data_IF_120420414067
#
_entry.id   IF_120420414067
#
_cell.length_a   1.000
_cell.length_b   1.000
_cell.length_c   1.000
_cell.angle_alpha   90.00
_cell.angle_beta   90.00
_cell.angle_gamma   90.00
#
_symmetry.space_group_name_H-M   'P 1'
#
loop_
_entity.id
_entity.type
_entity.pdbx_description
1 polymer ?
#
# COMPACT_ATOMS: atom_id res chain seq x y z
N UNK A 1 1.17 9.75 0.09
CA UNK A 1 2.46 10.35 0.83
C UNK A 1 3.12 9.23 1.14
N UNK A 2 2.37 7.81 1.43
CA UNK A 2 2.84 6.29 2.34
C UNK A 2 3.60 6.05 0.96
N UNK A 3 3.01 6.25 -0.20
CA UNK A 3 4.05 5.62 -1.44
C UNK A 3 4.91 6.24 -1.49
N UNK A 4 5.10 7.46 -1.62
CA UNK A 4 6.44 8.46 -1.46
C UNK A 4 7.63 7.81 -0.36
N UNK A 5 7.18 7.99 1.02
CA UNK A 5 7.61 7.77 1.69
C UNK A 5 8.39 6.16 1.84
N UNK A 6 7.53 5.28 1.36
CA UNK A 6 7.72 3.78 0.65
C UNK A 6 9.03 3.39 -0.22
N UNK A 7 9.00 4.43 -0.81
CA UNK A 7 10.00 4.70 -2.38
C UNK A 7 10.88 5.45 -1.94
N UNK A 8 11.15 6.05 -0.73
CA UNK A 8 12.35 6.44 -0.43
C UNK A 8 12.87 5.76 0.99
N UNK A 9 11.87 5.09 1.37
CA UNK A 9 12.66 4.05 3.14
C UNK A 9 13.10 2.75 2.71
N UNK A 10 12.68 1.85 1.65
CA UNK A 10 12.59 0.89 1.12
C UNK A 10 14.07 0.49 0.99
N UNK A 11 14.94 1.70 -0.12
CA UNK A 11 16.28 0.79 -0.57
C UNK A 11 17.40 0.74 0.61
N UNK A 12 16.68 1.20 1.87
CA UNK A 12 17.82 1.46 2.72
C UNK A 12 17.64 -0.33 3.55
N UNK A 13 16.66 -1.11 3.12
CA UNK A 13 16.61 -2.10 3.70
C UNK A 13 17.31 -3.21 2.58
N UNK A 14 17.42 -2.74 1.25
CA UNK A 14 17.84 -3.72 0.17
C UNK A 14 17.53 -3.28 -0.94
N UNK A 15 17.63 -4.42 -1.84
CA UNK A 15 17.50 -3.82 -3.46
C UNK A 15 15.73 -4.56 -3.89
N UNK A 16 15.43 -3.43 -4.18
CA UNK A 16 13.61 -3.92 -4.89
C UNK A 16 14.03 -3.81 -6.66
N UNK A 17 13.29 -5.23 -7.20
CA UNK A 17 13.78 -5.69 -8.77
C UNK A 17 11.75 -5.83 -8.75
N UNK A 18 11.53 -4.95 -9.53
CA UNK A 18 9.82 -4.92 -10.11
C UNK A 18 10.07 -5.28 -11.32
N UNK A 19 9.45 -6.50 -11.60
CA UNK A 19 9.02 -7.01 -12.90
C UNK A 19 7.71 -6.72 -13.29
N UNK A 20 7.47 -6.90 -14.71
CA UNK A 20 5.69 -6.11 -15.19
C UNK A 20 5.95 -6.62 -17.16
N UNK A 21 4.95 -6.69 -17.31
CA UNK A 21 4.84 -7.31 -18.76
C UNK A 21 5.01 -6.05 -19.73
N UNK A 22 5.55 -6.09 -20.82
CA UNK A 22 5.79 -4.67 -21.80
C UNK A 22 4.67 -4.15 -21.87
N UNK A 23 4.32 -2.75 -21.18
CA UNK A 23 3.19 -1.97 -21.40
C UNK A 23 2.05 -2.19 -20.48
N UNK A 24 2.78 -2.71 -19.44
CA UNK A 24 1.43 -3.09 -18.44
C UNK A 24 0.97 -1.84 -17.50
N UNK A 25 -0.15 -1.43 -17.57
CA UNK A 25 -1.01 -0.21 -17.09
C UNK A 25 -2.03 -1.06 -15.94
N UNK A 26 -2.02 0.04 -15.03
CA UNK A 26 -3.18 -0.76 -14.11
C UNK A 26 -4.56 0.65 -14.63
N UNK A 27 -5.55 -0.09 -15.27
CA UNK A 27 -6.74 0.94 -15.65
C UNK A 27 -7.21 1.07 -14.47
N UNK A 28 -7.93 2.32 -14.60
CA UNK A 28 -9.16 3.28 -13.27
C UNK A 28 -9.62 2.11 -12.77
N UNK A 29 -10.03 1.81 -11.54
CA UNK A 29 -11.15 1.48 -10.94
C UNK A 29 -10.21 -0.40 -10.72
N UNK A 30 -9.48 -0.79 -11.20
CA UNK A 30 -8.11 -2.11 -10.97
C UNK A 30 -8.43 -2.23 -9.35
N UNK A 31 -8.87 -3.74 -8.86
CA UNK A 31 -8.03 -4.07 -7.58
C UNK A 31 -6.91 -4.68 -7.78
N UNK A 32 -6.03 -4.49 -7.16
CA UNK A 32 -4.77 -5.11 -7.00
C UNK A 32 -4.45 -6.45 -5.68
N UNK A 33 -4.75 -7.30 -5.84
CA UNK A 33 -4.83 -8.63 -5.39
C UNK A 33 -2.98 -8.90 -5.06
N UNK A 34 -2.71 -8.94 -3.85
CA UNK A 34 -1.03 -9.35 -3.25
C UNK A 34 -1.27 -10.16 -2.69
N UNK A 35 -0.02 -11.47 -2.79
CA UNK A 35 0.52 -12.50 -2.00
C UNK A 35 0.98 -11.68 -0.37
N UNK A 36 0.57 -12.03 0.65
CA UNK A 36 1.18 -11.36 1.68
C UNK A 36 1.72 -12.36 2.84
N UNK A 37 3.27 -12.37 2.71
CA UNK A 37 4.56 -13.22 3.58
C UNK A 37 5.27 -12.72 4.36
N UNK A 38 4.91 -10.99 4.80
CA UNK A 38 5.98 -9.97 5.49
C UNK A 38 5.06 -8.98 5.95
N UNK A 39 5.12 -8.78 7.22
CA UNK A 39 4.36 -7.37 7.28
C UNK A 39 5.40 -6.51 6.54
N UNK A 40 6.46 -6.14 6.29
CA UNK A 40 6.70 -5.37 5.23
C UNK A 40 6.00 -5.26 3.62
N UNK A 41 5.22 -6.01 3.21
CA UNK A 41 4.94 -6.25 2.33
C UNK A 41 4.04 -4.68 1.76
N UNK A 42 2.98 -4.36 2.87
CA UNK A 42 2.51 -2.91 1.89
C UNK A 42 3.37 -1.79 1.43
N UNK A 43 4.54 -1.52 2.32
CA UNK A 43 5.92 -0.82 1.94
C UNK A 43 5.89 -1.50 0.48
N UNK A 44 6.63 -2.59 0.35
CA UNK A 44 7.04 -3.02 -0.84
C UNK A 44 6.43 -2.86 -2.14
N UNK A 45 4.67 -2.89 -1.80
CA UNK A 45 3.75 -2.93 -2.74
C UNK A 45 3.49 -1.45 -3.33
N UNK A 46 3.85 -0.83 -2.33
CA UNK A 46 3.41 1.02 -2.42
C UNK A 46 5.17 1.59 -3.35
N UNK A 47 5.88 0.94 -2.65
CA UNK A 47 7.31 1.39 -3.57
C UNK A 47 7.66 0.89 -4.63
N UNK A 48 6.49 -0.77 -4.99
CA UNK A 48 7.07 -1.15 -6.68
C UNK A 48 5.75 -0.31 -7.05
N UNK A 49 4.67 0.09 -6.96
CA UNK A 49 3.95 0.68 -7.48
C UNK A 49 4.15 1.87 -8.04
N UNK A 50 4.46 2.61 -7.12
CA UNK A 50 5.26 4.00 -7.70
C UNK A 50 6.24 4.29 -8.31
N UNK A 51 7.03 3.34 -8.01
CA UNK A 51 8.84 3.63 -8.64
C UNK A 51 8.19 3.10 -10.37
N UNK A 52 7.77 1.48 -10.50
CA UNK A 52 7.62 1.00 -12.09
C UNK A 52 6.36 1.85 -12.64
N UNK A 53 5.10 1.83 -12.04
CA UNK A 53 4.28 1.93 -12.65
C UNK A 53 3.71 3.42 -12.54
N UNK A 54 4.28 4.30 -11.47
CA UNK A 54 3.35 5.74 -11.02
C UNK A 54 2.32 5.84 -10.90
N UNK A 55 1.60 4.60 -9.72
CA UNK A 55 0.25 4.40 -9.42
C UNK A 55 0.48 4.73 -7.61
N UNK A 56 -0.78 5.58 -7.44
CA UNK A 56 -0.74 5.50 -6.23
C UNK A 56 -1.96 4.51 -5.42
N UNK A 57 -2.18 3.77 -5.06
CA UNK A 57 -3.44 2.76 -4.49
C UNK A 57 -3.51 3.55 -3.71
N UNK A 58 -5.36 2.63 -3.53
CA UNK A 58 -6.09 2.55 -2.08
C UNK A 58 -5.77 1.45 -1.01
N UNK A 59 -5.18 1.13 -0.37
CA UNK A 59 -4.80 0.18 0.44
C UNK A 59 -6.57 -0.29 1.16
N UNK A 60 -6.49 -1.18 1.72
CA UNK A 60 -7.72 -1.74 2.62
C UNK A 60 -6.83 -2.14 3.29
N UNK A 61 -7.07 -2.61 4.78
CA UNK A 61 -6.42 -2.14 5.89
C UNK A 61 -6.80 -2.33 7.30
N UNK A 62 -6.59 -3.57 8.03
CA UNK A 62 -7.20 -3.73 9.67
C UNK A 62 -7.62 -2.08 9.92
N UNK A 63 -8.77 -1.91 10.39
CA UNK A 63 -9.03 -0.52 11.03
C UNK A 63 -8.71 -0.31 12.33
N UNK A 64 -7.66 -1.26 13.16
CA UNK A 64 -6.52 -0.91 14.09
C UNK A 64 -5.86 -0.07 13.99
N UNK A 65 -5.03 -0.48 12.68
CA UNK A 65 -4.27 0.78 12.56
C UNK A 65 -4.74 2.43 12.13
N UNK A 66 -6.08 2.67 12.07
CA UNK A 66 -6.57 4.01 12.70
C UNK A 66 -6.70 4.48 14.09
N UNK A 67 -6.10 3.43 14.85
CA UNK A 67 -5.66 3.84 16.12
C UNK A 67 -4.59 5.07 16.37
N UNK A 68 -3.90 4.26 15.89
CA UNK A 68 -1.93 4.55 15.80
C UNK A 68 -2.05 5.84 15.25
N UNK A 69 -1.33 6.69 16.59
CA UNK A 69 -0.80 7.92 15.95
C UNK A 69 -0.14 8.51 14.93
N UNK A 70 -0.32 9.48 14.15
CA UNK A 70 0.15 9.62 13.06
C UNK A 70 -0.47 8.94 11.95
N UNK A 71 0.32 7.50 11.90
CA UNK A 71 -0.61 6.91 10.51
C UNK A 71 -1.95 6.68 10.70
N UNK A 72 -2.45 6.96 11.37
CA UNK A 72 -4.11 6.98 11.50
C UNK A 72 -4.42 8.01 10.69
N UNK A 73 -4.44 9.02 11.03
CA UNK A 73 -4.08 10.65 10.30
C UNK A 73 -4.14 10.48 8.47
N UNK A 74 -2.24 9.88 8.74
CA UNK A 74 -2.15 9.73 7.27
C UNK A 74 -3.36 8.41 6.46
N UNK A 75 -3.55 7.55 7.40
CA UNK A 75 -4.31 6.66 6.37
C UNK A 75 -5.44 7.50 5.85
N UNK A 76 -6.42 8.46 6.76
CA UNK A 76 -7.39 9.09 6.55
C UNK A 76 -7.24 9.86 5.39
N UNK A 77 -6.03 10.65 5.43
CA UNK A 77 -5.87 12.20 4.42
C UNK A 77 -6.11 11.17 3.07
N UNK A 78 -5.30 10.02 3.44
CA UNK A 78 -5.02 9.31 1.57
C UNK A 78 -6.03 8.68 1.47
N UNK A 79 -7.02 8.76 2.03
CA UNK A 79 -8.00 8.03 1.44
C UNK A 79 -8.10 6.39 1.63
N UNK A 80 -7.54 5.94 2.76
CA UNK A 80 -7.75 4.22 2.80
C UNK A 80 -8.89 3.40 3.49
N UNK A 81 -8.82 2.91 3.50
CA UNK A 81 -10.12 1.80 3.54
C UNK A 81 -9.97 1.04 4.78
N UNK A 82 -10.19 1.57 5.62
CA UNK A 82 -10.19 0.42 7.27
C UNK A 82 -11.51 -0.90 7.29
N UNK A 83 -10.97 -2.08 7.40
CA UNK A 83 -11.81 -3.20 7.41
C UNK A 83 -11.56 -3.82 8.74
N UNK A 84 -13.26 -3.64 9.11
CA UNK A 84 -13.55 -4.59 10.49
C UNK A 84 -13.48 -5.75 10.00
N UNK A 85 -13.15 -6.73 10.97
CA UNK A 85 -13.54 -8.08 11.55
C UNK A 85 -13.92 -8.52 12.22
N UNK A 86 -14.83 -9.56 12.64
CA UNK A 86 -15.28 -9.96 13.65
C UNK A 86 -15.81 -8.77 14.88
N UNK A 87 -16.10 -7.75 14.44
CA UNK A 87 -17.09 -6.54 14.87
C UNK A 87 -17.81 -6.58 14.87
N UNK A 88 -18.89 -5.89 15.21
CA UNK A 88 -20.53 -6.03 15.13
C UNK A 88 -20.30 -4.50 14.08
N UNK A 89 -19.18 -3.81 13.22
CA UNK A 89 -19.30 -3.16 11.79
C UNK A 89 -19.07 -4.10 10.96
N UNK A 90 -18.91 -5.42 11.29
CA UNK A 90 -18.08 -6.32 10.13
C UNK A 90 -19.05 -6.50 8.68
#
# INVERSE_FOLDING_TARGET
MLSRIAARVVPFFGRLTVTADPGASLAPGSILVVNHTSLADPALVLAALRRRLAVEPVLMATSGLWRVPVLGRALTREGHVPVHRGTAHA
#
